data_IF_137084540561
#
_entry.id   IF_137084540561
#
_cell.length_a   1.000
_cell.length_b   1.000
_cell.length_c   1.000
_cell.angle_alpha   90.00
_cell.angle_beta   90.00
_cell.angle_gamma   90.00
#
_symmetry.space_group_name_H-M   'P 1'
#
loop_
_entity.id
_entity.type
_entity.pdbx_description
1 polymer ?
#
# COMPACT_ATOMS: atom_id res chain seq x y z
N UNK A 1 70.53 20.70 -58.68
CA UNK A 1 71.28 20.80 -57.41
C UNK A 1 71.44 21.81 -56.46
N UNK A 2 69.76 21.49 -56.02
CA UNK A 2 70.01 20.21 -55.19
C UNK A 2 70.52 20.35 -53.83
N UNK A 3 69.70 20.26 -52.39
CA UNK A 3 68.69 19.90 -51.83
C UNK A 3 69.34 19.50 -50.16
N UNK A 4 67.90 20.25 -49.58
CA UNK A 4 68.02 19.59 -48.41
C UNK A 4 68.60 18.91 -47.08
N UNK A 5 68.63 19.20 -45.69
CA UNK A 5 67.40 19.30 -45.10
C UNK A 5 67.67 20.27 -43.33
N UNK A 6 67.11 20.86 -43.22
CA UNK A 6 66.79 21.07 -41.76
C UNK A 6 66.58 20.10 -41.01
N UNK A 7 67.28 19.66 -39.65
CA UNK A 7 66.30 18.76 -38.62
C UNK A 7 66.67 19.33 -37.51
N UNK A 8 65.44 20.23 -36.85
CA UNK A 8 65.48 20.52 -35.48
C UNK A 8 64.58 19.78 -34.05
N UNK A 9 64.76 20.38 -33.06
CA UNK A 9 64.96 19.27 -31.87
C UNK A 9 63.50 18.24 -31.12
N UNK A 10 64.27 17.43 -30.84
CA UNK A 10 62.80 17.07 -29.67
C UNK A 10 62.29 17.27 -28.79
N UNK A 11 60.54 17.92 -28.67
CA UNK A 11 60.39 17.97 -27.26
C UNK A 11 58.81 16.97 -27.07
N UNK A 12 59.01 15.86 -25.46
CA UNK A 12 58.19 15.49 -25.64
C UNK A 12 56.18 16.00 -25.28
N UNK A 13 55.31 15.67 -25.99
CA UNK A 13 54.02 15.87 -25.96
C UNK A 13 53.77 15.82 -24.22
N UNK A 14 52.62 16.59 -23.71
CA UNK A 14 52.13 16.64 -22.32
C UNK A 14 51.11 15.80 -22.67
N UNK A 15 50.93 15.03 -22.15
CA UNK A 15 49.52 13.94 -22.05
C UNK A 15 48.62 14.84 -20.88
N UNK A 16 47.61 15.82 -21.63
CA UNK A 16 46.38 15.84 -21.09
C UNK A 16 45.72 15.01 -20.48
N UNK A 17 45.75 13.95 -19.25
CA UNK A 17 44.64 13.52 -18.56
C UNK A 17 43.40 14.22 -18.27
N UNK A 18 42.24 14.40 -19.61
CA UNK A 18 40.96 14.95 -19.32
C UNK A 18 40.72 13.02 -18.51
N UNK A 19 40.08 13.05 -17.25
CA UNK A 19 39.50 12.76 -16.30
C UNK A 19 38.24 12.69 -16.87
N UNK A 20 37.64 12.41 -17.74
CA UNK A 20 36.00 11.66 -17.75
C UNK A 20 35.67 11.16 -16.28
N UNK A 21 34.92 12.18 -15.66
CA UNK A 21 34.11 11.29 -14.72
C UNK A 21 32.55 10.73 -15.29
N UNK A 22 33.14 9.21 -16.02
CA UNK A 22 31.95 8.31 -16.19
C UNK A 22 31.46 8.26 -14.49
N UNK A 23 30.27 8.93 -14.45
CA UNK A 23 29.22 9.00 -13.51
C UNK A 23 28.71 6.94 -14.09
N UNK A 24 29.26 6.37 -13.15
CA UNK A 24 28.60 5.03 -13.39
C UNK A 24 27.00 5.01 -12.48
N UNK A 25 26.02 5.65 -13.20
CA UNK A 25 24.53 5.15 -13.20
C UNK A 25 24.96 3.58 -12.98
N UNK A 26 25.02 3.28 -11.63
CA UNK A 26 24.81 2.53 -11.32
C UNK A 26 23.41 1.88 -11.50
N UNK A 27 23.10 0.58 -11.67
CA UNK A 27 21.35 0.32 -12.28
C UNK A 27 20.90 0.64 -10.86
N UNK A 28 19.88 1.61 -10.98
CA UNK A 28 19.23 1.68 -9.51
C UNK A 28 17.96 0.62 -9.15
N UNK A 29 18.52 -0.31 -8.19
CA UNK A 29 18.34 -1.57 -7.80
C UNK A 29 16.82 -1.04 -7.03
N UNK A 30 15.98 -1.33 -8.16
CA UNK A 30 14.48 -1.80 -7.80
C UNK A 30 13.23 -1.04 -7.57
N UNK A 31 14.16 0.63 -6.98
CA UNK A 31 12.96 1.63 -6.38
C UNK A 31 12.33 2.66 -7.64
N UNK A 32 11.12 2.42 -7.70
CA UNK A 32 10.13 3.25 -8.77
C UNK A 32 10.52 4.29 -7.81
N UNK A 33 10.09 5.56 -8.89
CA UNK A 33 10.83 7.19 -8.29
C UNK A 33 8.94 7.89 -7.58
N UNK A 34 9.22 8.73 -7.53
CA UNK A 34 7.93 9.83 -7.23
C UNK A 34 6.92 10.10 -8.90
N UNK A 35 8.04 10.22 -9.90
CA UNK A 35 7.57 9.94 -11.54
C UNK A 35 6.81 8.72 -12.20
N UNK A 36 6.70 8.16 -11.13
CA UNK A 36 6.05 6.87 -11.04
C UNK A 36 3.92 6.70 -10.64
N UNK A 37 4.14 7.76 -9.85
CA UNK A 37 2.93 8.05 -8.62
C UNK A 37 1.90 9.34 -9.51
N UNK A 38 0.58 8.89 -9.66
CA UNK A 38 -0.33 9.62 -10.12
C UNK A 38 -1.08 9.49 -8.73
N UNK A 39 -1.56 10.98 -7.98
CA UNK A 39 -2.45 11.60 -6.94
C UNK A 39 -3.84 11.68 -7.47
N UNK A 40 -4.45 10.78 -6.91
CA UNK A 40 -5.95 11.41 -7.12
C UNK A 40 -6.73 12.51 -6.14
N UNK A 41 -7.15 13.65 -7.02
CA UNK A 41 -7.23 14.83 -5.68
C UNK A 41 -8.82 15.05 -6.22
N UNK A 42 -9.97 14.59 -4.93
CA UNK A 42 -11.37 14.96 -5.08
C UNK A 42 -11.23 16.70 -4.55
N UNK A 43 -11.59 16.95 -5.68
CA UNK A 43 -11.94 18.60 -5.54
C UNK A 43 -12.82 19.10 -4.76
N UNK A 44 -13.94 18.41 -4.75
CA UNK A 44 -14.79 18.52 -3.99
C UNK A 44 -14.64 18.41 -1.87
N UNK A 45 -13.39 17.77 -1.71
CA UNK A 45 -13.30 17.56 -0.26
C UNK A 45 -11.76 18.28 -0.25
N UNK A 46 -11.83 19.33 1.20
CA UNK A 46 -10.94 19.82 1.43
C UNK A 46 -9.62 19.15 2.11
N UNK A 47 -9.93 17.67 2.88
CA UNK A 47 -8.88 16.92 3.21
C UNK A 47 -7.79 16.32 2.08
N UNK A 48 -9.00 16.14 1.07
CA UNK A 48 -8.42 15.72 -0.18
C UNK A 48 -7.12 16.70 -0.66
N UNK A 49 -7.48 17.83 -1.06
CA UNK A 49 -6.99 19.09 -1.67
C UNK A 49 -5.57 18.96 -0.46
N UNK A 50 -5.64 19.36 0.62
CA UNK A 50 -4.40 19.08 1.01
C UNK A 50 -3.66 18.40 1.54
N UNK A 51 -3.70 17.09 1.32
CA UNK A 51 -3.31 15.73 1.51
C UNK A 51 -2.15 15.89 0.39
N UNK A 52 -3.16 16.02 -0.74
CA UNK A 52 -2.66 15.89 -2.28
C UNK A 52 -1.44 17.21 -2.16
N UNK A 53 -1.93 18.03 -1.85
CA UNK A 53 -1.05 19.07 -2.11
C UNK A 53 0.67 18.97 -1.26
N UNK A 54 -0.07 18.27 0.15
CA UNK A 54 1.49 17.85 1.30
C UNK A 54 2.49 16.60 0.38
N UNK A 55 1.29 15.70 -0.20
CA UNK A 55 2.15 14.54 -0.80
C UNK A 55 2.80 15.09 -1.90
N UNK A 56 2.67 15.74 -2.99
CA UNK A 56 2.93 16.10 -4.17
C UNK A 56 4.18 16.28 -3.82
N UNK A 57 4.25 17.66 -2.72
CA UNK A 57 5.65 18.47 -2.34
C UNK A 57 6.68 17.33 -1.57
N UNK A 58 6.11 16.57 -0.23
CA UNK A 58 7.13 15.91 0.09
C UNK A 58 7.61 14.72 -0.44
N UNK A 59 6.73 14.24 -1.15
CA UNK A 59 7.66 13.26 -2.18
C UNK A 59 8.39 13.84 -3.75
N UNK A 60 7.91 15.12 -4.11
CA UNK A 60 8.61 15.76 -4.83
C UNK A 60 7.99 15.01 -6.72
N UNK A 61 7.07 14.49 -6.39
CA UNK A 61 5.97 14.15 -7.44
C UNK A 61 5.30 15.02 -8.35
N UNK A 62 6.35 14.82 -9.65
CA UNK A 62 5.44 15.96 -10.60
C UNK A 62 4.19 16.44 -10.68
N UNK A 63 4.20 17.33 -11.14
CA UNK A 63 2.56 18.50 -10.92
C UNK A 63 1.98 17.39 -12.12
N UNK A 64 2.28 17.20 -13.25
CA UNK A 64 1.18 16.38 -14.07
C UNK A 64 0.82 15.42 -13.90
N UNK A 65 1.68 14.73 -12.65
CA UNK A 65 0.67 13.44 -12.14
C UNK A 65 -0.38 13.68 -10.96
N UNK A 66 -1.10 14.84 -11.01
CA UNK A 66 -1.97 15.09 -10.04
C UNK A 66 -2.93 14.90 -10.98
N UNK A 67 -4.25 14.27 -10.44
CA UNK A 67 -5.24 14.16 -11.21
C UNK A 67 -6.65 14.22 -10.35
N UNK A 68 -7.34 15.79 -11.05
CA UNK A 68 -8.12 16.25 -10.27
C UNK A 68 -9.21 15.45 -10.87
N UNK A 69 -10.16 15.34 -10.06
CA UNK A 69 -11.61 14.93 -9.96
C UNK A 69 -12.89 15.41 -8.87
N UNK A 70 -13.55 15.28 -9.27
CA UNK A 70 -14.95 15.76 -8.29
C UNK A 70 -15.68 14.72 -8.03
N UNK A 71 -15.82 13.67 -6.77
CA UNK A 71 -16.79 12.99 -6.69
C UNK A 71 -17.29 12.81 -5.52
N UNK A 72 -18.17 12.22 -5.02
CA UNK A 72 -19.04 12.47 -3.95
C UNK A 72 -18.13 12.16 -1.86
N UNK A 73 -18.09 13.23 -1.44
CA UNK A 73 -17.19 12.87 -0.07
C UNK A 73 -17.53 11.88 0.70
N UNK A 74 -18.66 11.19 0.72
CA UNK A 74 -19.20 10.25 1.23
C UNK A 74 -18.44 8.85 0.89
N UNK A 75 -18.23 8.02 1.74
CA UNK A 75 -17.31 6.65 1.63
C UNK A 75 -17.95 5.55 0.80
N UNK A 76 -19.49 5.43 0.45
CA UNK A 76 -19.95 4.32 -0.63
C UNK A 76 -20.69 5.26 -1.62
N UNK A 77 -20.35 5.12 -2.64
CA UNK A 77 -20.91 4.90 -4.37
C UNK A 77 -21.53 3.84 -4.24
N UNK A 78 -22.31 4.24 -5.42
CA UNK A 78 -23.05 2.92 -6.17
C UNK A 78 -22.11 2.75 -7.74
N UNK A 79 -22.11 1.35 -8.37
CA UNK A 79 -21.47 1.52 -9.80
C UNK A 79 -21.14 2.34 -10.30
N UNK A 80 -22.01 2.97 -11.10
CA UNK A 80 -22.55 3.78 -12.03
C UNK A 80 -21.73 5.02 -11.83
N UNK A 81 -21.86 5.25 -9.94
CA UNK A 81 -20.94 6.68 -9.71
C UNK A 81 -19.61 6.56 -9.51
N UNK A 82 -19.33 5.25 -9.17
CA UNK A 82 -17.36 5.27 -9.53
C UNK A 82 -16.93 5.03 -10.58
N UNK A 83 -17.91 4.71 -12.18
CA UNK A 83 -17.37 4.85 -13.02
C UNK A 83 -17.47 6.49 -14.15
N UNK A 84 -18.17 6.55 -13.60
CA UNK A 84 -18.07 8.03 -13.96
C UNK A 84 -17.78 9.45 -13.32
N UNK A 85 -17.16 9.44 -11.85
CA UNK A 85 -17.12 10.38 -11.24
C UNK A 85 -15.79 9.87 -11.04
N UNK A 86 -15.11 8.61 -10.84
CA UNK A 86 -13.31 8.19 -10.37
C UNK A 86 -13.39 7.41 -11.54
N UNK A 87 -13.11 6.69 -12.45
CA UNK A 87 -12.59 5.75 -12.54
C UNK A 87 -12.29 6.28 -14.21
N UNK A 88 -13.53 6.88 -14.47
CA UNK A 88 -13.31 7.77 -16.15
C UNK A 88 -12.65 8.58 -15.68
N UNK A 89 -12.67 9.62 -14.78
CA UNK A 89 -11.79 11.12 -14.77
C UNK A 89 -10.38 10.55 -14.73
N UNK A 90 -9.60 9.51 -13.95
CA UNK A 90 -8.45 9.05 -13.68
C UNK A 90 -8.61 7.97 -15.07
N UNK A 91 -9.10 7.75 -15.31
CA UNK A 91 -8.74 7.16 -17.29
C UNK A 91 -8.15 8.14 -18.26
N UNK A 92 -9.39 9.55 -18.54
CA UNK A 92 -8.88 10.52 -18.97
C UNK A 92 -7.71 11.20 -18.49
N UNK A 93 -7.33 11.23 -17.00
CA UNK A 93 -6.35 11.71 -17.08
C UNK A 93 -4.65 11.23 -17.31
N UNK A 94 -4.79 10.16 -17.64
CA UNK A 94 -3.69 8.85 -17.58
C UNK A 94 -3.89 9.00 -19.17
N UNK A 95 -4.75 9.11 -19.62
CA UNK A 95 -4.33 8.71 -21.37
C UNK A 95 -4.13 10.66 -21.94
N UNK A 96 -4.31 11.47 -21.23
CA UNK A 96 -4.39 12.66 -22.05
C UNK A 96 -3.19 12.84 -21.38
N UNK A 97 -2.43 12.48 -20.22
CA UNK A 97 -0.94 12.96 -20.07
C UNK A 97 -0.09 11.73 -20.80
N UNK A 98 -0.35 11.01 -20.81
CA UNK A 98 0.50 9.95 -21.75
C UNK A 98 1.15 9.12 -20.64
N UNK A 99 0.53 8.77 -19.40
CA UNK A 99 0.73 8.11 -18.01
C UNK A 99 0.86 7.06 -18.22
N UNK A 100 -0.62 6.14 -19.02
CA UNK A 100 -1.49 4.67 -19.15
C UNK A 100 0.27 3.69 -18.27
N UNK A 101 1.03 3.97 -19.49
CA UNK A 101 2.82 2.71 -19.03
C UNK A 101 3.49 3.32 -17.79
N UNK A 102 3.73 4.81 -17.81
CA UNK A 102 4.24 4.68 -17.27
C UNK A 102 3.90 5.34 -15.38
N UNK A 103 2.91 5.20 -14.86
CA UNK A 103 2.53 5.45 -13.89
C UNK A 103 2.18 3.57 -13.07
N UNK A 104 2.76 3.37 -11.72
CA UNK A 104 3.17 2.01 -11.40
C UNK A 104 1.77 2.19 -10.40
N UNK A 105 1.63 3.67 -9.64
CA UNK A 105 0.95 3.51 -8.68
C UNK A 105 -0.35 4.45 -8.44
N UNK A 106 -1.38 4.31 -8.09
CA UNK A 106 -2.17 5.43 -7.51
C UNK A 106 -2.55 5.42 -6.56
N UNK A 107 -2.55 6.51 -6.00
CA UNK A 107 -2.19 6.99 -4.68
C UNK A 107 -4.11 8.00 -4.61
N UNK A 108 -4.95 7.19 -4.14
CA UNK A 108 -6.25 8.01 -3.47
C UNK A 108 -5.81 8.71 -2.26
N UNK A 109 -6.79 10.13 -1.49
CA UNK A 109 -6.75 10.69 -0.24
C UNK A 109 -7.80 10.34 0.40
N UNK A 110 -7.92 10.79 1.67
CA UNK A 110 -8.96 10.86 2.56
C UNK A 110 -10.07 11.94 1.59
N UNK A 111 -10.89 11.71 1.35
CA UNK A 111 -12.12 12.08 0.51
C UNK A 111 -12.45 11.76 -0.76
N UNK A 112 -12.00 10.59 -1.01
CA UNK A 112 -12.17 10.03 -2.38
C UNK A 112 -12.71 8.90 -1.19
N UNK A 113 -13.93 8.59 -2.46
CA UNK A 113 -14.97 7.52 -2.15
C UNK A 113 -14.34 6.03 -1.65
N UNK A 114 -14.52 5.26 -0.78
CA UNK A 114 -13.80 4.13 -0.04
C UNK A 114 -14.69 2.83 -0.92
N UNK A 115 -15.51 2.75 -1.01
CA UNK A 115 -16.55 1.64 -1.15
C UNK A 115 -17.57 1.71 -2.59
N UNK A 116 -17.77 0.40 -3.15
CA UNK A 116 -18.56 0.59 -4.21
C UNK A 116 -19.27 -0.69 -3.69
N UNK A 117 -21.33 0.11 -3.76
CA UNK A 117 -21.94 -1.11 -3.66
C UNK A 117 -22.55 -1.65 -4.55
N UNK A 118 -23.03 -3.17 -4.07
CA UNK A 118 -23.29 -4.23 -5.08
C UNK A 118 -24.07 -5.44 -4.06
N UNK A 119 -23.80 -6.50 -4.86
CA UNK A 119 -24.42 -7.42 -4.29
C UNK A 119 -23.22 -8.34 -3.43
N UNK A 120 -23.59 -8.99 -2.10
CA UNK A 120 -22.92 -9.37 -1.07
C UNK A 120 -22.78 -10.79 -1.86
N UNK A 121 -21.31 -10.70 -1.08
CA UNK A 121 -20.70 -12.76 -1.10
C UNK A 121 -20.06 -13.07 -2.41
N UNK A 122 -19.50 -13.99 -2.25
CA UNK A 122 -18.62 -14.64 -3.40
C UNK A 122 -18.21 -14.36 -4.37
N UNK A 123 -19.53 -14.32 -5.05
CA UNK A 123 -19.68 -13.93 -6.78
C UNK A 123 -20.61 -12.49 -6.62
N UNK A 124 -20.46 -12.11 -5.25
CA UNK A 124 -20.93 -10.59 -5.58
C UNK A 124 -19.98 -9.41 -6.22
N UNK A 125 -20.29 -8.31 -6.50
CA UNK A 125 -20.10 -7.57 -7.12
C UNK A 125 -19.61 -5.53 -6.19
N UNK A 126 -19.86 -5.92 -4.72
CA UNK A 126 -19.30 -5.18 -3.85
C UNK A 126 -17.61 -5.10 -3.83
N UNK A 127 -16.90 -4.01 -3.77
CA UNK A 127 -15.93 -3.99 -4.22
C UNK A 127 -15.17 -2.79 -3.38
N UNK A 128 -13.63 -2.54 -2.84
CA UNK A 128 -13.33 -1.48 -2.48
C UNK A 128 -13.24 -0.39 -4.04
N UNK A 129 -13.30 1.06 -4.19
CA UNK A 129 -12.93 1.72 -5.15
C UNK A 129 -11.19 1.41 -5.10
N UNK A 130 -10.15 1.48 -4.16
CA UNK A 130 -9.10 1.16 -4.36
C UNK A 130 -8.85 0.19 -5.17
N UNK A 131 -9.22 -1.04 -4.63
CA UNK A 131 -8.85 -2.67 -5.71
C UNK A 131 -9.57 -2.49 -7.08
N UNK A 132 -10.97 -1.61 -7.47
CA UNK A 132 -11.25 -1.59 -8.79
C UNK A 132 -10.40 -0.69 -9.21
N UNK A 133 -9.85 0.35 -8.78
CA UNK A 133 -8.85 1.68 -9.41
C UNK A 133 -7.58 0.16 -9.83
N UNK A 134 -6.96 -0.58 -9.22
CA UNK A 134 -6.46 -1.51 -9.39
C UNK A 134 -6.41 -2.52 -10.71
N UNK A 135 -7.37 -2.88 -10.73
CA UNK A 135 -7.88 -3.23 -12.57
C UNK A 135 -7.85 -2.34 -13.63
N UNK A 136 -7.95 -1.11 -13.15
CA UNK A 136 -8.60 -0.63 -14.65
C UNK A 136 -7.16 -0.20 -15.50
N UNK A 137 -5.88 -0.57 -15.17
CA UNK A 137 -4.47 -0.65 -15.95
C UNK A 137 -5.26 -2.04 -16.86
N UNK A 138 -5.82 -3.10 -16.84
CA UNK A 138 -6.50 -4.08 -17.41
C UNK A 138 -7.24 -3.74 -18.20
N UNK A 139 -8.18 -2.65 -17.81
CA UNK A 139 -9.47 -2.11 -18.66
C UNK A 139 -8.90 -1.64 -19.90
N UNK A 140 -7.55 -0.76 -19.53
CA UNK A 140 -7.09 0.47 -20.70
C UNK A 140 -6.34 -0.36 -21.09
N UNK A 141 -5.61 -1.46 -20.97
CA UNK A 141 -4.64 -2.24 -21.72
C UNK A 141 -5.48 -2.98 -23.32
N UNK A 142 -6.57 -3.26 -22.34
CA UNK A 142 -7.44 -4.59 -23.26
C UNK A 142 -8.87 -3.65 -24.12
N UNK A 143 -8.90 -2.21 -23.78
CA UNK A 143 -10.22 -1.32 -24.16
C UNK A 143 -11.30 -2.31 -23.87
N UNK A 144 -11.72 -2.86 -22.78
CA UNK A 144 -12.33 -3.12 -22.24
C UNK A 144 -12.76 -3.94 -20.97
N UNK A 145 -13.55 -3.23 -20.39
CA UNK A 145 -14.16 -3.11 -18.63
C UNK A 145 -14.12 -4.57 -18.51
N UNK A 146 -13.46 -5.03 -17.12
CA UNK A 146 -13.32 -6.52 -16.90
C UNK A 146 -14.73 -6.98 -15.80
N UNK A 147 -14.98 -8.00 -15.81
CA UNK A 147 -15.84 -8.76 -14.85
C UNK A 147 -15.99 -8.00 -13.72
N UNK A 148 -17.05 -7.64 -13.26
CA UNK A 148 -17.45 -7.11 -11.68
C UNK A 148 -17.62 -8.21 -10.94
N UNK A 149 -18.47 -9.38 -10.97
CA UNK A 149 -19.13 -10.38 -10.33
C UNK A 149 -18.27 -10.81 -9.97
N UNK A 150 -18.04 -11.01 -8.20
CA UNK A 150 -16.65 -12.07 -7.99
C UNK A 150 -15.42 -11.84 -8.01
N UNK A 151 -14.64 -11.67 -7.82
CA UNK A 151 -12.59 -11.59 -7.88
C UNK A 151 -11.99 -11.59 -9.24
N UNK A 152 -10.91 -10.98 -9.35
CA UNK A 152 -10.13 -11.20 -10.15
C UNK A 152 -8.60 -11.67 -9.87
N UNK A 153 -8.16 -12.59 -10.65
CA UNK A 153 -6.96 -13.03 -9.85
C UNK A 153 -5.80 -11.50 -10.22
N UNK A 154 -5.35 -11.46 -8.87
CA UNK A 154 -3.92 -10.21 -9.02
C UNK A 154 -2.51 -11.44 -9.79
N UNK A 155 -2.67 -10.32 -11.03
CA UNK A 155 -1.33 -11.22 -11.93
C UNK A 155 0.02 -10.96 -11.09
N UNK A 156 0.09 -10.37 -10.32
CA UNK A 156 1.61 -10.07 -9.37
C UNK A 156 1.43 -10.41 -8.13
N UNK A 157 0.54 -11.70 -7.91
CA UNK A 157 0.57 -12.43 -6.60
C UNK A 157 1.66 -13.40 -6.74
N UNK A 158 2.82 -13.45 -5.54
CA UNK A 158 3.56 -14.32 -5.36
C UNK A 158 4.49 -14.31 -6.38
N UNK A 159 4.59 -13.39 -7.66
CA UNK A 159 5.79 -13.18 -8.11
C UNK A 159 6.96 -12.84 -7.97
N UNK A 160 8.11 -13.08 -8.33
CA UNK A 160 9.30 -12.70 -8.29
C UNK A 160 9.63 -11.75 -9.31
N UNK A 161 10.76 -10.86 -8.64
CA UNK A 161 10.70 -9.66 -10.40
C UNK A 161 10.41 -8.17 -9.70
N UNK A 162 10.69 -7.35 -10.95
CA UNK A 162 10.44 -5.62 -10.16
C UNK A 162 8.72 -5.39 -10.83
N UNK A 163 8.26 -4.99 -10.26
CA UNK A 163 6.71 -4.32 -10.47
C UNK A 163 6.69 -3.50 -11.97
N UNK A 164 6.49 -3.71 -13.00
CA UNK A 164 6.63 -3.11 -14.49
C UNK A 164 5.49 -3.25 -15.33
N UNK A 165 4.95 -2.27 -15.67
CA UNK A 165 3.92 -2.52 -17.52
C UNK A 165 4.73 -2.69 -18.47
N UNK A 166 4.03 -3.44 -19.12
CA UNK A 166 2.84 -3.90 -19.24
C UNK A 166 2.79 -5.28 -18.46
N UNK A 167 4.39 -6.09 -18.01
CA UNK A 167 4.44 -6.98 -17.91
C UNK A 167 3.26 -7.61 -16.21
N UNK A 168 2.56 -6.66 -14.86
CA UNK A 168 1.30 -7.02 -14.56
C UNK A 168 0.25 -6.13 -14.87
N UNK A 169 -0.84 -6.32 -15.57
CA UNK A 169 -1.59 -5.62 -16.27
C UNK A 169 -2.49 -4.96 -15.06
N UNK A 170 -2.36 -4.28 -13.96
CA UNK A 170 -2.45 -3.39 -12.64
C UNK A 170 -2.24 -2.39 -12.53
N UNK A 171 -2.86 -0.97 -11.62
CA UNK A 171 -2.00 -0.26 -11.04
C UNK A 171 -1.97 -0.84 -9.54
N UNK A 172 -0.96 -0.21 -8.47
CA UNK A 172 -0.49 -0.78 -7.47
C UNK A 172 -1.65 0.69 -6.81
N UNK A 173 -2.71 0.39 -6.26
CA UNK A 173 -3.30 1.36 -5.33
C UNK A 173 -3.10 1.83 -4.31
N UNK A 174 -2.88 2.40 -3.63
CA UNK A 174 -2.79 3.11 -1.97
C UNK A 174 -3.47 4.05 -1.53
N UNK A 175 -3.82 4.31 -0.45
CA UNK A 175 -4.54 5.50 0.23
C UNK A 175 -3.76 5.90 1.04
N UNK A 176 -3.68 7.63 1.19
CA UNK A 176 -3.56 8.46 2.04
C UNK A 176 -5.10 8.95 2.72
N UNK A 177 -5.18 7.71 3.67
CA UNK A 177 -6.27 8.02 4.57
C UNK A 177 -5.91 7.74 6.62
N UNK A 178 -6.71 8.75 7.06
CA UNK A 178 -6.54 8.18 8.70
C UNK A 178 -7.82 9.06 9.13
N UNK A 179 -7.97 9.23 10.25
CA UNK A 179 -8.95 9.94 10.93
C UNK A 179 -8.93 11.34 10.79
N UNK A 180 -7.63 11.82 10.68
CA UNK A 180 -7.76 13.47 10.49
C UNK A 180 -6.19 13.44 9.25
N UNK A 181 -5.97 14.60 8.60
CA UNK A 181 -5.86 15.00 7.61
C UNK A 181 -3.84 15.31 8.72
N UNK A 182 -3.48 15.51 9.72
CA UNK A 182 -2.32 15.32 10.56
C UNK A 182 -2.03 14.14 11.15
N UNK A 183 -2.77 13.07 11.14
CA UNK A 183 -2.32 11.11 11.13
C UNK A 183 -1.52 11.32 10.06
N UNK A 184 -2.87 11.52 9.07
CA UNK A 184 -2.35 11.20 7.49
C UNK A 184 -0.92 12.10 6.80
N UNK A 185 -0.50 13.09 7.30
CA UNK A 185 0.61 13.93 7.42
C UNK A 185 2.08 13.00 7.66
N UNK A 186 1.87 12.70 9.29
CA UNK A 186 3.16 12.15 10.29
C UNK A 186 2.70 10.48 9.28
N UNK A 187 1.79 10.04 8.40
CA UNK A 187 2.34 8.56 8.26
C UNK A 187 3.54 8.96 6.65
N UNK A 188 3.18 10.28 5.66
CA UNK A 188 3.89 10.84 5.03
C UNK A 188 4.71 11.09 5.27
N UNK A 189 5.44 11.81 6.71
CA UNK A 189 6.74 12.04 6.81
C UNK A 189 7.44 10.65 7.47
N UNK A 190 6.62 9.98 8.55
CA UNK A 190 7.39 8.45 8.77
C UNK A 190 7.64 7.80 7.81
N UNK A 191 7.25 7.52 6.37
CA UNK A 191 7.16 6.68 5.20
C UNK A 191 9.01 7.18 4.92
N UNK A 192 9.36 8.49 4.82
CA UNK A 192 10.12 9.30 4.10
C UNK A 192 11.44 9.05 5.22
N UNK A 193 11.34 8.16 6.78
CA UNK A 193 11.98 8.21 7.78
C UNK A 193 12.15 6.62 8.25
N UNK A 194 11.62 5.48 7.02
CA UNK A 194 11.51 4.82 7.24
C UNK A 194 12.99 3.91 7.15
N UNK A 195 13.21 2.61 8.05
CA UNK A 195 14.86 2.04 7.80
C UNK A 195 14.26 0.41 8.59
N UNK A 196 15.13 -0.29 8.34
CA UNK A 196 15.25 -1.53 8.40
C UNK A 196 15.63 -1.78 9.74
N UNK A 197 14.75 -1.57 10.76
CA UNK A 197 15.61 -2.00 12.38
C UNK A 197 14.29 -2.19 13.11
N UNK A 198 13.67 -2.68 14.57
CA UNK A 198 13.07 -3.24 14.82
C UNK A 198 12.53 -4.34 14.69
N UNK A 199 11.53 -5.07 15.33
CA UNK A 199 10.97 -6.12 15.31
C UNK A 199 9.66 -6.35 14.67
N UNK A 200 9.60 -7.75 14.19
CA UNK A 200 8.81 -8.01 13.47
C UNK A 200 7.42 -8.53 14.44
N UNK A 201 5.93 -8.33 14.78
CA UNK A 201 5.35 -9.26 15.92
C UNK A 201 4.47 -9.88 15.25
N UNK A 202 4.15 -11.27 15.26
CA UNK A 202 3.46 -12.35 14.56
C UNK A 202 2.58 -12.64 15.85
N UNK A 203 1.27 -13.01 15.55
CA UNK A 203 0.47 -13.40 16.72
C UNK A 203 -0.60 -14.24 16.11
N UNK A 204 -0.56 -15.38 16.34
CA UNK A 204 -1.88 -16.56 15.94
C UNK A 204 -3.06 -15.93 16.92
N UNK A 205 -3.99 -16.86 16.75
CA UNK A 205 -5.11 -17.17 17.51
C UNK A 205 -4.88 -18.16 18.66
N UNK A 206 -4.24 -19.16 18.26
CA UNK A 206 -4.11 -20.97 18.84
C UNK A 206 -3.21 -21.41 18.50
N UNK A 207 -2.87 -22.52 18.72
CA UNK A 207 -2.01 -23.60 18.60
C UNK A 207 -2.20 -24.24 17.32
N UNK A 208 -3.09 -24.15 16.94
CA UNK A 208 -4.12 -24.81 15.51
C UNK A 208 -3.26 -24.41 14.25
N UNK A 209 -3.66 -25.19 13.51
CA UNK A 209 -2.34 -25.48 11.87
C UNK A 209 -3.99 -24.88 10.99
N UNK A 210 -4.79 -24.16 11.47
CA UNK A 210 -5.69 -23.54 10.80
C UNK A 210 -4.39 -22.34 9.70
N UNK A 211 -5.84 -22.60 7.93
CA UNK A 211 -4.69 -21.62 6.76
C UNK A 211 -4.36 -20.11 7.84
N UNK A 212 -4.98 -19.70 8.02
CA UNK A 212 -4.51 -18.18 8.57
C UNK A 212 -3.03 -18.97 9.54
N UNK A 213 -3.19 -19.43 10.71
CA UNK A 213 -2.63 -19.66 11.83
C UNK A 213 -0.85 -20.61 10.90
N UNK A 214 -0.81 -20.95 9.83
CA UNK A 214 -0.03 -21.69 9.11
C UNK A 214 0.94 -20.75 8.62
N UNK A 215 0.22 -19.65 7.71
CA UNK A 215 0.81 -18.57 6.89
C UNK A 215 1.34 -17.47 7.85
N UNK A 216 0.58 -17.23 9.20
CA UNK A 216 1.71 -16.59 10.14
C UNK A 216 2.52 -17.38 10.42
N UNK A 217 2.61 -18.50 11.16
CA UNK A 217 4.02 -19.01 11.76
C UNK A 217 4.90 -19.26 10.58
N UNK A 218 4.47 -19.88 9.13
CA UNK A 218 5.65 -19.57 8.31
C UNK A 218 6.31 -17.88 8.02
N UNK A 219 5.56 -17.12 8.05
CA UNK A 219 6.15 -15.83 8.25
C UNK A 219 7.16 -15.77 9.09
N UNK A 220 6.61 -16.21 10.42
CA UNK A 220 7.78 -16.14 11.82
C UNK A 220 9.24 -16.76 11.20
N UNK A 221 8.84 -18.09 10.20
CA UNK A 221 10.20 -18.75 9.82
C UNK A 221 11.07 -18.05 8.51
N UNK A 222 10.37 -17.35 7.95
CA UNK A 222 11.25 -16.43 6.85
C UNK A 222 12.07 -15.23 7.26
N UNK A 223 11.51 -14.67 8.70
CA UNK A 223 11.95 -13.41 8.88
C UNK A 223 13.39 -13.98 9.84
N UNK A 224 14.31 -13.03 10.04
CA UNK A 224 15.34 -13.04 11.19
C UNK A 224 15.11 -13.08 12.74
N UNK A 225 15.36 -14.28 12.98
CA UNK A 225 14.93 -15.22 14.55
C UNK A 225 14.98 -14.05 15.50
N UNK A 226 16.14 -12.89 15.20
CA UNK A 226 16.74 -12.16 16.14
C UNK A 226 15.53 -10.56 16.82
N UNK A 227 14.60 -11.00 15.45
CA UNK A 227 14.17 -9.64 15.27
C UNK A 227 12.37 -9.84 15.48
N UNK A 228 12.04 -11.46 16.01
CA UNK A 228 10.78 -11.87 15.76
C UNK A 228 10.15 -12.03 16.79
N UNK A 229 9.15 -11.12 17.57
CA UNK A 229 8.55 -11.53 18.53
C UNK A 229 7.20 -12.47 18.08
N UNK A 230 6.88 -13.98 18.92
CA UNK A 230 6.10 -14.19 17.87
C UNK A 230 5.85 -15.08 19.34
N UNK A 231 3.59 -15.37 19.24
CA UNK A 231 2.92 -15.88 19.98
C UNK A 231 2.50 -16.98 19.35
N UNK A 232 1.85 -18.13 19.81
CA UNK A 232 0.86 -19.33 19.20
C UNK A 232 0.12 -19.95 20.33
N UNK A 233 -0.15 -19.11 21.24
CA UNK A 233 -0.86 -19.24 22.32
C UNK A 233 -2.34 -18.32 21.98
N UNK A 234 -3.49 -19.07 22.64
CA UNK A 234 -4.57 -17.70 23.26
C UNK A 234 -4.44 -16.40 23.34
N UNK A 235 -3.21 -15.73 23.77
CA UNK A 235 -2.75 -14.78 24.44
C UNK A 235 -2.35 -13.99 23.32
N UNK A 236 -3.33 -12.69 23.37
CA UNK A 236 -2.81 -11.44 22.77
C UNK A 236 -1.42 -10.86 23.11
N UNK A 237 -0.76 -10.77 21.72
CA UNK A 237 0.43 -9.55 22.30
C UNK A 237 0.17 -8.11 22.57
N UNK A 238 0.33 -7.45 23.27
CA UNK A 238 0.11 -6.01 23.50
C UNK A 238 1.42 -5.36 23.60
N UNK A 239 1.17 -3.96 23.97
CA UNK A 239 2.50 -3.40 24.09
C UNK A 239 3.97 -3.55 24.03
N UNK A 240 3.81 -4.09 22.47
CA UNK A 240 5.65 -3.98 22.02
C UNK A 240 6.10 -2.86 21.60
N UNK A 241 7.33 -2.48 21.61
CA UNK A 241 7.88 -1.35 21.13
C UNK A 241 8.88 -2.05 20.19
N UNK A 242 9.20 -0.89 18.96
CA UNK A 242 10.07 -1.05 18.33
C UNK A 242 9.76 -1.60 16.96
N UNK A 243 8.30 -1.83 16.79
CA UNK A 243 7.03 -2.59 15.91
C UNK A 243 7.81 -2.01 14.68
N UNK A 244 8.21 -2.85 13.70
CA UNK A 244 8.49 -2.46 12.27
C UNK A 244 7.38 -3.12 11.35
N UNK A 245 6.73 -4.66 11.71
CA UNK A 245 5.64 -5.47 10.98
C UNK A 245 4.93 -5.71 12.00
N UNK A 246 3.71 -6.09 11.73
CA UNK A 246 2.79 -6.93 12.49
C UNK A 246 1.89 -7.62 11.52
N UNK A 247 1.76 -8.67 12.01
CA UNK A 247 0.48 -9.37 11.38
C UNK A 247 -0.01 -10.33 12.57
N UNK A 248 -1.50 -10.90 12.42
CA UNK A 248 -2.26 -11.29 13.13
C UNK A 248 -3.84 -11.38 13.01
N UNK A 249 -4.76 -12.37 13.58
CA UNK A 249 -6.03 -12.56 13.44
C UNK A 249 -6.75 -11.34 13.59
N UNK A 250 -6.47 -10.47 14.59
CA UNK A 250 -7.09 -8.91 14.96
C UNK A 250 -8.39 -9.55 15.43
N UNK A 251 -9.08 -8.52 15.78
CA UNK A 251 -10.38 -8.81 16.27
C UNK A 251 -10.93 -10.13 15.78
N UNK A 252 -11.06 -10.79 15.00
CA UNK A 252 -11.10 -12.06 14.69
C UNK A 252 -10.58 -13.33 15.78
N UNK A 253 -9.71 -12.71 16.37
CA UNK A 253 -9.00 -13.53 17.69
C UNK A 253 -10.01 -13.08 18.49
N UNK A 254 -10.94 -14.32 19.11
CA UNK A 254 -12.10 -14.59 20.58
C UNK A 254 -11.38 -13.96 21.48
N UNK A 255 -9.82 -13.83 21.82
CA UNK A 255 -9.06 -13.03 23.01
C UNK A 255 -8.37 -11.75 22.63
N UNK A 256 -8.86 -11.13 21.80
CA UNK A 256 -8.56 -9.50 21.54
C UNK A 256 -9.92 -8.99 22.05
N UNK A 257 -9.84 -8.06 23.22
CA UNK A 257 -10.39 -7.40 23.84
C UNK A 257 -10.56 -5.69 23.66
N UNK A 258 -9.47 -5.44 23.49
CA UNK A 258 -8.85 -4.00 23.59
C UNK A 258 -9.33 -3.30 21.98
N UNK A 259 -9.67 -2.01 21.98
CA UNK A 259 -9.57 -1.57 20.99
C UNK A 259 -7.87 -1.29 20.48
N UNK A 260 -6.94 -0.84 21.08
CA UNK A 260 -5.46 -0.60 20.53
C UNK A 260 -5.16 -1.84 20.84
N UNK A 261 -4.03 -1.79 20.69
CA UNK A 261 -2.72 -2.85 20.52
C UNK A 261 -1.70 -2.22 21.64
N UNK A 262 -1.47 -0.94 22.04
CA UNK A 262 -0.79 -0.07 22.53
C UNK A 262 0.87 -0.34 22.20
N UNK A 263 1.11 -0.34 20.74
CA UNK A 263 2.44 -0.51 20.07
C UNK A 263 3.44 0.63 20.23
N UNK A 264 4.28 0.99 20.43
CA UNK A 264 5.40 2.24 19.68
C UNK A 264 5.92 1.50 17.90
N UNK A 265 5.40 2.09 17.56
CA UNK A 265 5.37 2.27 15.95
C UNK A 265 6.60 2.73 15.51
N UNK A 266 7.41 2.04 14.42
CA UNK A 266 8.63 2.44 14.00
C UNK A 266 8.29 3.41 12.52
N UNK A 267 8.90 4.44 12.36
CA UNK A 267 8.95 4.78 10.69
C UNK A 267 9.03 3.98 10.00
N UNK A 268 7.70 3.70 8.89
CA UNK A 268 7.65 2.94 7.87
C UNK A 268 7.01 1.38 8.96
N UNK A 269 6.81 1.15 9.59
CA UNK A 269 6.09 -0.04 10.26
C UNK A 269 4.87 -0.30 9.16
N UNK A 270 4.90 -1.68 9.19
CA UNK A 270 3.75 -2.04 8.35
C UNK A 270 2.62 -2.80 8.58
N UNK A 271 1.68 -3.31 8.51
CA UNK A 271 0.60 -4.03 9.32
C UNK A 271 -0.26 -5.08 8.39
N UNK A 272 -0.82 -5.80 8.83
CA UNK A 272 -1.95 -6.97 8.20
C UNK A 272 -2.64 -7.61 9.28
N UNK A 273 -4.02 -7.87 8.92
CA UNK A 273 -4.62 -8.91 10.05
C UNK A 273 -5.78 -9.47 8.93
N UNK A 274 -6.19 -10.70 9.66
CA UNK A 274 -7.58 -11.49 9.08
C UNK A 274 -8.90 -10.97 9.47
N UNK A 275 -9.17 -10.03 9.44
CA UNK A 275 -10.44 -9.23 9.83
C UNK A 275 -11.27 -8.71 8.90
N UNK A 276 -12.95 -8.99 8.90
CA UNK A 276 -13.83 -9.11 8.13
C UNK A 276 -13.99 -7.36 8.73
N UNK A 277 -14.01 -6.51 7.13
CA UNK A 277 -15.03 -4.63 8.14
C UNK A 277 -13.61 -4.19 8.34
N UNK A 278 -12.73 -4.20 8.77
CA UNK A 278 -11.37 -3.68 9.56
C UNK A 278 -11.28 -2.22 8.79
N UNK A 279 -11.47 -2.07 7.20
CA UNK A 279 -11.87 -1.10 6.50
C UNK A 279 -13.01 -0.21 6.08
N UNK A 280 -13.76 -0.63 6.43
CA UNK A 280 -15.29 -0.24 6.32
C UNK A 280 -15.24 1.57 6.61
N UNK A 281 -14.45 2.07 7.25
CA UNK A 281 -14.66 3.62 6.99
C UNK A 281 -13.24 4.16 7.91
N UNK A 282 -13.06 5.31 7.68
CA UNK A 282 -11.58 6.40 8.04
C UNK A 282 -12.20 7.36 9.38
N UNK A 283 -13.90 7.12 9.61
CA UNK A 283 -14.22 7.96 10.55
C UNK A 283 -14.04 7.60 11.92
N UNK A 284 -13.76 8.94 12.76
CA UNK A 284 -13.13 8.52 14.45
C UNK A 284 -14.63 8.09 14.45
N UNK A 285 -14.40 6.89 15.39
CA UNK A 285 -15.36 6.47 16.65
C UNK A 285 -15.37 7.26 17.47
N UNK A 286 -16.53 7.19 18.45
CA UNK A 286 -16.51 7.30 19.86
C UNK A 286 -15.28 7.46 20.64
N UNK A 287 -15.00 8.18 21.48
CA UNK A 287 -13.52 8.29 22.16
C UNK A 287 -14.06 6.92 23.41
N UNK A 288 -14.49 6.53 23.89
CA UNK A 288 -15.65 5.37 24.46
C UNK A 288 -15.85 4.16 23.91
N UNK A 289 -16.06 4.04 21.93
CA UNK A 289 -16.03 3.04 21.60
C UNK A 289 -15.21 2.08 21.58
N UNK A 290 -15.06 0.84 21.41
CA UNK A 290 -14.27 -0.46 21.71
C UNK A 290 -14.83 -1.63 20.98
N UNK A 291 -14.15 -2.51 20.86
CA UNK A 291 -15.00 -3.72 20.01
C UNK A 291 -15.52 -4.83 21.24
N UNK A 292 -16.91 -5.10 20.10
CA UNK A 292 -18.27 -5.97 20.76
C UNK A 292 -17.76 -7.17 20.09
N UNK A 293 -19.33 -8.11 20.20
CA UNK A 293 -19.27 -9.19 19.40
C UNK A 293 -20.70 -8.68 18.75
N UNK A 294 -20.65 -9.81 17.39
CA UNK A 294 -22.10 -9.73 16.97
C UNK A 294 -23.52 -9.57 17.11
N UNK A 295 -23.65 -9.89 18.56
CA UNK A 295 -24.96 -9.84 19.47
C UNK A 295 -25.24 -8.64 19.55
N UNK A 296 -23.96 -7.81 19.86
CA UNK A 296 -24.23 -6.42 20.78
C UNK A 296 -24.44 -5.45 19.49
N UNK A 297 -25.43 -5.52 18.49
CA UNK A 297 -25.48 -4.99 17.60
C UNK A 297 -25.89 -2.83 17.78
N UNK A 298 -26.07 -2.72 18.72
CA UNK A 298 -26.20 -1.44 19.20
C UNK A 298 -24.65 -0.54 19.56
N UNK A 299 -23.74 -1.40 20.00
CA UNK A 299 -22.41 -0.97 19.69
C UNK A 299 -21.35 -0.83 18.59
N UNK A 300 -21.81 -1.21 17.55
CA UNK A 300 -21.52 -1.20 16.28
C UNK A 300 -21.04 0.09 16.27
N UNK A 301 -19.70 0.20 15.24
CA UNK A 301 -19.51 1.32 14.53
C UNK A 301 -19.30 1.21 13.07
N UNK A 302 -20.07 1.84 12.31
CA UNK A 302 -20.07 2.03 11.22
C UNK A 302 -20.62 -0.05 10.43
N UNK A 303 -21.46 -0.53 11.32
CA UNK A 303 -22.40 -1.69 10.89
C UNK A 303 -21.01 -3.09 11.44
N UNK A 304 -20.31 -2.59 11.65
CA UNK A 304 -19.46 -3.73 12.45
C UNK A 304 -18.75 -3.64 13.87
N UNK A 305 -18.46 -4.55 14.27
CA UNK A 305 -18.00 -4.83 15.72
C UNK A 305 -16.50 -5.06 15.81
N UNK A 306 -15.77 -5.16 14.69
CA UNK A 306 -14.93 -5.46 14.92
C UNK A 306 -13.33 -4.22 14.54
N UNK A 307 -12.13 -4.32 14.67
CA UNK A 307 -10.87 -3.58 14.42
C UNK A 307 -11.13 -2.67 13.54
N UNK A 308 -10.28 -1.52 13.75
CA UNK A 308 -9.99 -0.55 12.53
C UNK A 308 -8.75 -0.42 12.06
N UNK A 309 -8.48 -0.56 10.86
CA UNK A 309 -7.08 0.02 10.08
C UNK A 309 -6.70 1.55 10.56
N UNK A 310 -7.76 2.04 10.66
CA UNK A 310 -7.65 3.22 11.00
C UNK A 310 -7.16 3.92 12.44
N UNK A 311 -7.25 2.63 12.94
CA UNK A 311 -6.99 2.76 14.75
C UNK A 311 -5.02 2.40 14.78
N UNK A 312 -4.38 1.40 13.98
CA UNK A 312 -3.77 1.06 13.40
C UNK A 312 -2.27 2.44 12.97
N UNK A 313 -3.30 3.14 12.13
CA UNK A 313 -2.56 4.29 11.85
C UNK A 313 -2.57 5.27 12.95
N UNK A 314 -3.83 5.39 13.27
CA UNK A 314 -3.21 6.27 14.71
C UNK A 314 -2.72 5.89 15.67
N UNK A 315 -2.06 5.04 15.73
CA UNK A 315 -1.44 4.57 17.12
C UNK A 315 0.09 4.59 16.71
N UNK A 316 0.30 4.70 15.23
CA UNK A 316 1.85 4.94 14.58
C UNK A 316 2.26 4.23 13.67
N UNK A 317 1.40 3.21 12.66
CA UNK A 317 1.66 2.57 11.61
C UNK A 317 1.48 3.30 10.69
N UNK A 318 2.89 3.57 9.64
CA UNK A 318 2.80 3.81 8.46
C UNK A 318 2.56 3.36 7.19
N UNK A 319 1.85 2.11 7.40
CA UNK A 319 1.09 1.19 6.63
C UNK A 319 0.04 0.18 6.86
N UNK A 320 -0.85 -0.12 6.54
CA UNK A 320 -1.96 -1.03 6.94
C UNK A 320 -3.00 -1.67 5.62
N UNK A 321 -2.60 -3.09 5.62
CA UNK A 321 -4.10 -3.37 4.79
C UNK A 321 -4.86 -3.67 5.36
N UNK A 322 -6.42 -3.94 4.90
CA UNK A 322 -7.87 -3.64 5.47
C UNK A 322 -8.71 -3.92 4.20
N UNK A 323 -10.08 -4.74 4.68
CA UNK A 323 -11.23 -4.79 4.23
C UNK A 323 -12.31 -4.05 4.22
N UNK A 324 -13.09 -3.61 3.40
CA UNK A 324 -14.42 -2.80 3.10
C UNK A 324 -15.36 -3.19 3.54
N UNK A 325 -15.23 -4.47 3.05
CA UNK A 325 -16.56 -5.72 3.17
C UNK A 325 -15.97 -7.22 3.65
N UNK A 326 -16.80 -8.22 3.69
CA UNK A 326 -15.85 -9.74 4.29
C UNK A 326 -15.23 -9.68 3.08
N UNK A 327 -13.84 -10.07 3.30
CA UNK A 327 -12.81 -10.52 2.49
C UNK A 327 -12.68 -11.71 1.91
N UNK A 328 -12.97 -12.61 3.02
CA UNK A 328 -12.89 -14.64 3.13
C UNK A 328 -11.69 -14.41 3.31
N UNK A 329 -10.75 -15.30 4.28
CA UNK A 329 -9.84 -16.08 4.43
C UNK A 329 -8.75 -16.40 3.44
N UNK A 330 -9.16 -16.62 1.94
CA UNK A 330 -8.58 -16.99 1.33
C UNK A 330 -8.24 -16.26 0.01
N UNK A 331 -8.61 -14.98 0.31
CA UNK A 331 -8.56 -13.42 -0.07
C UNK A 331 -7.61 -12.47 0.39
N UNK A 332 -7.55 -12.38 1.76
CA UNK A 332 -6.50 -11.85 2.28
C UNK A 332 -4.96 -11.39 1.89
N UNK A 333 -4.37 -10.18 2.27
CA UNK A 333 -2.73 -10.46 2.32
C UNK A 333 -2.13 -11.51 2.98
N UNK A 334 -1.14 -12.22 2.22
CA UNK A 334 -0.21 -13.36 3.06
C UNK A 334 0.42 -12.50 3.47
N UNK A 335 0.81 -12.75 4.68
CA UNK A 335 1.90 -12.26 5.84
C UNK A 335 3.14 -13.23 5.71
N UNK A 336 3.27 -14.09 5.19
CA UNK A 336 4.36 -14.85 4.32
C UNK A 336 5.18 -14.78 3.42
N UNK A 337 4.15 -14.10 2.63
CA UNK A 337 4.88 -13.15 1.42
C UNK A 337 5.07 -11.49 2.19
N UNK A 338 4.11 -10.74 2.39
CA UNK A 338 4.33 -9.52 2.89
C UNK A 338 5.22 -8.96 3.66
N UNK A 339 5.27 -9.71 4.34
CA UNK A 339 6.44 -9.04 5.49
C UNK A 339 8.16 -9.50 5.29
N UNK A 340 7.97 -10.61 5.06
CA UNK A 340 9.79 -10.92 4.17
C UNK A 340 9.84 -9.90 2.83
N UNK A 341 8.98 -9.75 1.82
CA UNK A 341 9.46 -8.87 0.73
C UNK A 341 9.50 -7.81 1.22
N UNK A 342 8.76 -7.34 2.28
CA UNK A 342 9.11 -6.11 2.65
C UNK A 342 10.38 -5.84 3.51
N UNK A 343 10.65 -6.19 4.25
CA UNK A 343 11.98 -6.80 4.88
C UNK A 343 13.63 -7.01 3.69
N UNK A 344 13.17 -7.56 3.00
CA UNK A 344 13.97 -7.27 1.30
C UNK A 344 14.23 -6.07 0.64
N UNK A 345 13.69 -5.54 1.55
CA UNK A 345 13.24 -3.57 0.40
C UNK A 345 12.64 -3.67 -0.31
N UNK A 346 11.61 -4.20 -0.31
CA UNK A 346 10.78 -3.78 -1.69
C UNK A 346 10.04 -2.52 -0.74
N UNK A 347 8.97 -1.82 -1.99
CA UNK A 347 8.38 -0.89 -1.31
C UNK A 347 7.48 -1.32 -0.36
N UNK A 348 6.48 -0.64 0.01
CA UNK A 348 5.05 -0.66 0.37
C UNK A 348 4.10 -1.27 -0.30
N UNK A 349 3.95 -0.83 -1.30
CA UNK A 349 2.94 -1.23 -2.51
C UNK A 349 2.92 -2.25 -2.77
N UNK A 350 4.23 -2.34 -3.42
CA UNK A 350 4.77 -3.83 -4.19
C UNK A 350 4.83 -4.80 -3.32
N UNK A 351 5.10 -4.62 -1.96
CA UNK A 351 4.74 -5.93 -0.74
C UNK A 351 3.83 -6.39 -0.70
N UNK A 352 2.49 -5.60 -0.20
CA UNK A 352 1.32 -5.55 -0.74
C UNK A 352 0.59 -6.23 -1.46
N UNK A 353 1.03 -5.27 -2.65
CA UNK A 353 0.38 -6.50 -4.07
C UNK A 353 0.71 -7.78 -4.48
N UNK A 354 1.94 -8.19 -3.85
CA UNK A 354 2.83 -9.05 -3.76
C UNK A 354 1.83 -10.16 -3.33
N UNK A 355 1.48 -9.61 -2.18
CA UNK A 355 0.31 -10.57 -1.25
C UNK A 355 -0.68 -10.85 -1.02
N UNK A 356 -1.66 -10.01 -1.72
CA UNK A 356 -2.68 -9.81 -1.82
C UNK A 356 -3.01 -10.91 -3.40
N UNK A 357 -4.19 -11.90 -3.12
CA UNK A 357 -4.40 -13.01 -4.09
C UNK A 357 -5.76 -12.34 -5.20
N UNK A 358 -6.28 -11.52 -4.72
CA UNK A 358 -7.26 -10.79 -6.10
C UNK A 358 -7.62 -9.55 -5.93
N UNK A 359 -7.73 -9.23 -6.97
CA UNK A 359 -8.29 -7.43 -7.25
C UNK A 359 -10.15 -7.70 -7.88
N UNK A 360 -10.76 -6.31 -7.68
CA UNK A 360 -11.61 -6.03 -7.71
C UNK A 360 -13.10 -6.64 -6.58
N UNK A 361 -12.15 -6.41 -5.51
CA UNK A 361 -12.23 -6.91 -4.14
C UNK A 361 -12.32 -5.97 -3.36
N UNK A 362 -12.18 -6.34 -1.60
CA UNK A 362 -12.37 -5.79 -0.83
C UNK A 362 -11.14 -5.29 -0.05
N UNK A 363 -10.01 -5.89 -0.65
CA UNK A 363 -9.01 -5.17 -0.01
C UNK A 363 -8.49 -4.00 -0.51
N UNK A 364 -7.90 -3.15 0.39
CA UNK A 364 -7.21 -2.02 0.83
C UNK A 364 -5.63 -1.54 0.89
N UNK A 365 -4.90 -1.12 0.21
CA UNK A 365 -3.93 -0.72 1.44
C UNK A 365 -3.79 1.15 1.56
N UNK A 366 -2.71 1.04 3.23
CA UNK A 366 -3.04 2.41 3.49
C UNK A 366 -1.82 2.76 3.57
N UNK A 367 -1.37 3.62 3.34
CA UNK A 367 0.28 3.98 3.13
C UNK A 367 0.63 4.78 2.11
N UNK A 368 1.78 5.35 2.08
CA UNK A 368 2.84 5.43 1.01
C UNK A 368 3.48 4.93 0.04
N UNK A 369 2.83 4.28 -1.63
CA UNK A 369 3.43 3.34 -2.02
C UNK A 369 4.90 3.16 -2.32
N UNK A 370 5.94 4.20 -1.96
CA UNK A 370 7.10 4.06 -1.91
C UNK A 370 7.93 4.34 -0.71
N UNK A 371 7.29 3.91 0.50
CA UNK A 371 7.96 3.58 1.64
C UNK A 371 8.61 2.45 1.49
N UNK A 372 9.79 2.74 2.35
CA UNK A 372 10.68 1.36 2.00
C UNK A 372 11.45 1.38 3.22
N UNK A 373 11.54 0.10 3.77
CA UNK A 373 12.65 0.50 5.04
C UNK A 373 14.34 0.16 4.48
N UNK A 374 14.33 -0.55 3.37
CA UNK A 374 15.38 -0.57 2.48
C UNK A 374 15.67 -2.24 3.03
N UNK A 375 16.68 -2.60 2.13
CA UNK A 375 17.82 -3.78 2.53
C UNK A 375 18.15 -3.85 3.88
N UNK A 376 18.19 -5.56 4.37
CA UNK A 376 18.61 -5.68 6.16
C UNK A 376 20.14 -5.09 5.98
#
# INVERSE_FOLDING_TARGET
MDAAAHGTPSTLPACCLLAVLAACVAPNAFAQGPASVLVVVNDASPPSREIAEYYLRRRNIPPRNACHLRASVEQDVDRATYDRDIAGPISHCLKDGNLVNSILYIVTTSGVPLRIEGSSGIGGSQASVDSELAALYFDLAHNKPHPVDGSLENPYFGRAGPFTHPTFPLYLVTRLAAYDVETVKRMIDDSLRAANRGKFVIDLSDETNSPGNAWLRKASLLLPSDRIVFDNSPKVIYNQTDVIGYASWGSNDQHRRNRFLGFRWLPGAIMTEFVSTNARTFQRPPADWSLSDWKSKERFFFGSPQSLTADYIQEGATGASGHVYEPYLGMTPRPDILLPAYYHGRNLAESYYLSIPRLSWQNIVVGDPLCAIGKP
#
